data_IF_589808217463
#
_entry.id   IF_589808217463
#
_cell.length_a   1.000
_cell.length_b   1.000
_cell.length_c   1.000
_cell.angle_alpha   90.00
_cell.angle_beta   90.00
_cell.angle_gamma   90.00
#
_symmetry.space_group_name_H-M   'P 1'
#
loop_
_entity.id
_entity.type
_entity.pdbx_description
1 polymer ?
#
# COMPACT_ATOMS: atom_id res chain seq x y z
N UNK A 1 17.63 -9.45 -23.25
CA UNK A 1 18.14 -8.64 -21.81
C UNK A 1 19.86 -8.65 -22.22
N UNK A 2 20.46 -7.62 -22.14
CA UNK A 2 22.03 -8.26 -22.03
C UNK A 2 22.57 -8.34 -20.73
N UNK A 3 22.25 -7.92 -19.70
CA UNK A 3 22.49 -8.06 -18.24
C UNK A 3 21.32 -8.33 -17.05
N UNK A 4 21.58 -8.97 -16.08
CA UNK A 4 20.86 -8.75 -15.16
C UNK A 4 21.42 -9.38 -13.79
N UNK A 5 21.29 -8.25 -12.35
CA UNK A 5 22.34 -8.66 -11.75
C UNK A 5 21.07 -8.13 -10.11
N UNK A 6 21.52 -8.13 -9.31
CA UNK A 6 20.74 -8.30 -7.88
C UNK A 6 21.45 -6.94 -7.69
N UNK A 7 20.88 -6.05 -7.17
CA UNK A 7 21.60 -4.45 -6.36
C UNK A 7 21.73 -4.78 -4.97
N UNK A 8 23.09 -4.21 -4.62
CA UNK A 8 23.32 -4.26 -3.45
C UNK A 8 23.92 -2.23 -2.81
N UNK A 9 24.92 -2.54 -1.48
CA UNK A 9 24.97 -0.81 -1.20
C UNK A 9 26.26 -0.01 -2.20
N UNK A 10 26.45 -1.29 -3.30
CA UNK A 10 27.66 -0.60 -3.94
C UNK A 10 26.75 -0.29 -5.21
N UNK A 11 27.59 0.29 -6.22
CA UNK A 11 27.31 0.52 -7.66
C UNK A 11 27.66 -0.97 -8.36
N UNK A 12 26.58 -1.14 -8.95
CA UNK A 12 26.88 -2.15 -10.07
C UNK A 12 27.56 -1.62 -10.94
N UNK A 13 29.12 -2.27 -11.73
CA UNK A 13 29.81 -1.64 -12.61
C UNK A 13 29.29 -2.40 -14.14
N UNK A 14 29.40 -1.88 -14.72
CA UNK A 14 28.88 -2.54 -16.62
C UNK A 14 29.87 -1.86 -17.20
N UNK A 15 31.10 -2.95 -17.64
CA UNK A 15 32.16 -2.75 -18.92
C UNK A 15 32.08 -3.91 -19.74
N UNK A 16 32.46 -2.65 -20.92
CA UNK A 16 33.24 -3.83 -22.30
C UNK A 16 31.58 -4.37 -22.64
N UNK A 17 30.47 -4.18 -22.49
CA UNK A 17 29.76 -5.09 -23.66
C UNK A 17 28.05 -3.97 -24.01
N UNK A 18 28.45 -2.41 -23.15
CA UNK A 18 27.51 -1.71 -23.75
C UNK A 18 28.81 -0.94 -24.84
N UNK A 19 27.67 -0.61 -26.08
CA UNK A 19 28.25 0.00 -27.14
C UNK A 19 28.06 2.01 -26.68
N UNK A 20 29.29 2.25 -27.47
CA UNK A 20 29.04 3.96 -27.23
C UNK A 20 28.36 4.76 -28.24
N UNK A 21 27.23 5.31 -27.81
CA UNK A 21 26.71 6.12 -28.40
C UNK A 21 25.11 5.40 -28.45
N UNK A 22 24.79 4.07 -28.02
CA UNK A 22 23.62 3.42 -28.53
C UNK A 22 22.69 3.76 -27.03
N UNK A 23 21.49 3.57 -26.95
CA UNK A 23 20.37 4.01 -25.78
C UNK A 23 19.70 2.48 -25.20
N UNK A 24 20.29 2.28 -23.93
CA UNK A 24 19.88 1.20 -23.27
C UNK A 24 18.35 1.45 -21.71
N UNK A 25 17.47 0.45 -21.69
CA UNK A 25 17.13 1.04 -20.64
C UNK A 25 17.29 0.10 -19.29
N UNK A 26 17.07 0.46 -18.33
CA UNK A 26 17.38 0.40 -17.07
C UNK A 26 16.05 -0.49 -16.42
N UNK A 27 15.82 -1.83 -16.31
CA UNK A 27 14.42 -1.89 -15.67
C UNK A 27 14.46 -3.15 -14.27
N UNK A 28 13.92 -2.92 -13.63
CA UNK A 28 13.54 -3.52 -12.40
C UNK A 28 12.59 -4.60 -12.10
N UNK A 29 13.19 -6.00 -12.13
CA UNK A 29 12.18 -7.06 -11.98
C UNK A 29 11.35 -7.34 -10.41
N UNK A 30 12.31 -6.81 -9.94
CA UNK A 30 11.83 -6.95 -8.55
C UNK A 30 12.06 -5.74 -7.72
N UNK A 31 11.05 -5.49 -6.82
CA UNK A 31 11.52 -4.21 -5.56
C UNK A 31 11.77 -5.10 -4.32
N UNK A 32 12.77 -3.93 -3.69
CA UNK A 32 12.59 -4.59 -2.34
C UNK A 32 11.29 -4.95 -1.54
N UNK A 33 11.64 -5.24 -0.62
CA UNK A 33 10.54 -5.89 0.38
C UNK A 33 10.16 -4.25 0.82
N UNK A 34 8.72 -3.86 0.83
CA UNK A 34 8.18 -2.40 1.42
C UNK A 34 8.40 -1.32 0.41
N UNK A 35 9.30 -1.50 -0.60
CA UNK A 35 9.26 -0.47 -1.87
C UNK A 35 7.90 -1.18 -3.07
N UNK A 36 7.66 0.06 -3.87
CA UNK A 36 7.22 0.50 -5.48
C UNK A 36 7.90 -0.06 -5.74
N UNK A 37 7.85 -0.74 -6.87
CA UNK A 37 8.82 -1.08 -8.51
C UNK A 37 9.31 0.81 -9.14
N UNK A 38 10.56 0.80 -9.47
CA UNK A 38 10.85 2.18 -9.71
C UNK A 38 10.92 1.88 -11.24
N UNK A 39 10.36 3.47 -11.80
CA UNK A 39 10.04 3.68 -13.44
C UNK A 39 10.88 3.30 -14.37
N UNK A 40 11.17 2.71 -15.40
CA UNK A 40 12.17 2.42 -15.99
C UNK A 40 13.41 3.41 -16.01
N UNK A 41 14.29 3.64 -16.35
CA UNK A 41 15.66 4.61 -17.01
C UNK A 41 16.04 4.15 -18.16
N UNK A 42 15.86 5.15 -19.30
CA UNK A 42 16.52 5.39 -20.12
C UNK A 42 17.89 6.24 -20.41
N UNK A 43 18.72 5.84 -20.72
CA UNK A 43 20.19 6.18 -20.94
C UNK A 43 20.96 5.89 -21.95
N UNK A 44 21.93 6.62 -22.58
CA UNK A 44 22.95 6.78 -23.63
C UNK A 44 23.88 6.70 -23.05
N UNK A 45 24.61 5.90 -23.79
CA UNK A 45 26.40 5.82 -23.17
C UNK A 45 27.40 6.60 -24.00
N UNK A 46 27.91 6.89 -23.44
CA UNK A 46 28.84 8.12 -23.66
C UNK A 46 29.94 8.10 -25.07
N UNK A 47 30.02 8.68 -26.03
CA UNK A 47 31.21 8.55 -26.99
C UNK A 47 32.77 9.21 -26.30
N UNK A 48 32.71 9.33 -25.22
CA UNK A 48 34.23 9.86 -25.16
C UNK A 48 34.40 8.90 -23.94
N UNK A 49 34.41 7.55 -24.07
CA UNK A 49 34.80 6.62 -23.01
C UNK A 49 35.22 7.24 -21.35
N UNK A 50 33.86 7.72 -20.70
CA UNK A 50 33.98 8.42 -19.51
C UNK A 50 32.74 7.28 -19.02
N UNK A 51 33.22 7.17 -17.67
CA UNK A 51 31.89 6.71 -16.72
C UNK A 51 30.34 7.05 -16.98
N UNK A 52 29.50 6.65 -17.09
CA UNK A 52 28.48 7.39 -17.29
C UNK A 52 27.50 6.65 -16.05
N UNK A 53 27.11 7.62 -15.04
CA UNK A 53 26.15 7.07 -13.97
C UNK A 53 24.62 7.01 -14.46
N UNK A 54 24.16 6.07 -13.80
CA UNK A 54 22.85 5.54 -14.24
C UNK A 54 22.33 5.84 -12.92
N UNK A 55 21.21 6.12 -12.11
CA UNK A 55 20.31 6.01 -10.64
C UNK A 55 19.06 5.58 -11.13
N UNK A 56 18.19 5.21 -10.39
CA UNK A 56 17.89 4.21 -10.41
C UNK A 56 16.85 4.25 -8.57
N UNK A 57 15.75 5.04 -9.05
CA UNK A 57 15.37 5.06 -7.47
C UNK A 57 14.01 4.66 -7.21
N UNK A 58 13.79 3.60 -5.75
CA UNK A 58 12.34 3.55 -4.99
C UNK A 58 12.32 4.39 -4.41
N UNK A 59 10.79 4.01 -4.35
CA UNK A 59 9.99 5.07 -3.33
C UNK A 59 8.71 3.83 -2.24
N UNK A 60 8.22 3.89 -1.69
CA UNK A 60 7.99 2.85 0.03
C UNK A 60 6.53 2.66 -0.81
N UNK A 61 5.86 1.77 -0.87
CA UNK A 61 4.50 1.35 -0.65
C UNK A 61 3.52 1.78 0.07
N UNK A 62 2.17 2.63 -0.71
CA UNK A 62 1.45 3.57 0.31
C UNK A 62 0.51 2.56 0.68
N UNK A 63 -0.39 2.79 1.84
CA UNK A 63 -1.84 2.23 2.01
C UNK A 63 -2.21 3.07 3.01
N UNK A 64 -3.54 3.48 2.71
CA UNK A 64 -4.38 4.80 3.63
C UNK A 64 -5.55 4.37 3.92
N UNK A 65 -5.93 4.16 5.28
CA UNK A 65 -7.19 3.27 5.16
C UNK A 65 -8.02 4.45 6.15
N UNK A 66 -9.10 5.01 5.79
CA UNK A 66 -10.15 5.43 6.84
C UNK A 66 -11.25 5.25 7.12
N UNK A 67 -11.36 5.21 8.22
CA UNK A 67 -12.64 4.35 9.27
C UNK A 67 -13.87 5.44 8.70
N UNK A 68 -15.20 5.05 8.22
CA UNK A 68 -16.33 5.84 8.34
C UNK A 68 -17.36 5.60 8.53
N UNK A 69 -18.76 6.61 8.75
CA UNK A 69 -19.86 6.52 8.88
C UNK A 69 -20.33 6.30 7.16
N UNK A 70 -21.04 4.80 6.91
CA UNK A 70 -21.67 4.79 5.85
C UNK A 70 -23.04 5.93 5.44
N UNK A 71 -23.66 6.66 6.58
CA UNK A 71 -24.64 7.23 6.15
C UNK A 71 -24.18 9.22 6.62
N UNK A 72 -23.54 9.38 7.75
CA UNK A 72 -22.76 10.40 7.04
C UNK A 72 -21.69 10.65 6.29
N UNK A 73 -20.78 9.65 5.87
CA UNK A 73 -19.31 9.65 5.22
C UNK A 73 -18.44 10.48 6.83
N UNK A 74 -18.64 10.91 7.73
CA UNK A 74 -17.77 11.50 8.96
C UNK A 74 -17.10 10.45 9.28
N UNK A 75 -15.99 10.43 9.70
CA UNK A 75 -14.85 9.72 10.07
C UNK A 75 -15.19 9.05 11.67
N UNK A 76 -15.00 7.79 11.57
CA UNK A 76 -15.18 7.17 12.99
C UNK A 76 -13.92 6.69 13.86
N UNK A 77 -14.05 7.25 14.58
CA UNK A 77 -13.05 6.68 15.86
C UNK A 77 -13.43 5.09 16.75
N UNK A 78 -12.74 4.44 17.00
CA UNK A 78 -12.88 3.53 18.44
C UNK A 78 -12.75 2.07 17.11
N UNK A 79 -12.61 2.26 16.12
CA UNK A 79 -12.97 0.72 15.27
C UNK A 79 -11.91 0.03 15.79
N UNK A 80 -11.70 -1.59 16.32
CA UNK A 80 -10.43 -2.23 16.19
C UNK A 80 -10.29 -3.08 14.97
N UNK A 81 -9.43 -2.36 14.38
CA UNK A 81 -9.12 -3.05 12.84
C UNK A 81 -7.90 -3.92 12.67
N UNK A 82 -7.72 -5.16 11.97
CA UNK A 82 -6.42 -5.72 11.40
C UNK A 82 -6.28 -6.07 10.26
N UNK A 83 -4.99 -5.87 9.46
CA UNK A 83 -4.61 -5.92 8.29
C UNK A 83 -3.99 -7.52 8.67
N UNK A 84 -4.35 -8.42 7.66
CA UNK A 84 -3.41 -9.61 7.51
C UNK A 84 -2.73 -10.07 6.21
N UNK A 85 -1.22 -10.80 5.95
CA UNK A 85 -1.23 -11.18 4.64
C UNK A 85 -2.34 -12.07 4.23
N UNK A 86 -2.38 -13.06 3.01
CA UNK A 86 -3.31 -14.00 2.80
C UNK A 86 -3.14 -15.59 3.59
N UNK A 87 -2.11 -15.62 4.27
CA UNK A 87 -1.74 -16.94 4.99
C UNK A 87 -2.58 -16.70 6.55
N UNK A 88 -2.92 -15.44 6.70
CA UNK A 88 -3.79 -15.07 7.89
C UNK A 88 -2.91 -14.36 8.82
N UNK A 89 -1.61 -13.87 8.65
CA UNK A 89 -0.55 -13.41 9.57
C UNK A 89 -1.11 -12.03 9.55
N UNK A 90 -0.78 -11.42 11.01
CA UNK A 90 -1.09 -10.08 11.30
C UNK A 90 -0.01 -9.08 10.44
N UNK A 91 -0.16 -8.53 10.17
CA UNK A 91 0.99 -6.96 9.51
C UNK A 91 1.07 -6.00 10.19
N UNK A 92 -0.24 -5.37 10.97
CA UNK A 92 -1.05 -4.45 11.59
C UNK A 92 -2.27 -4.27 12.39
N UNK A 93 -2.31 -4.22 13.86
CA UNK A 93 -3.63 -3.88 14.16
C UNK A 93 -3.66 -2.53 14.87
N UNK A 94 -5.00 -1.95 15.18
CA UNK A 94 -4.56 -0.59 15.53
C UNK A 94 -6.50 -0.01 16.01
N UNK A 95 -6.57 0.73 16.31
CA UNK A 95 -7.76 1.55 16.81
C UNK A 95 -7.65 2.82 15.87
N UNK A 96 -9.10 3.09 15.14
CA UNK A 96 -9.37 3.72 14.50
C UNK A 96 -9.23 4.95 15.06
N UNK A 97 -9.05 6.68 14.67
CA UNK A 97 -9.27 7.39 14.51
C UNK A 97 -9.89 8.44 13.63
N UNK A 98 -10.15 9.74 13.78
CA UNK A 98 -11.11 10.40 12.58
C UNK A 98 -9.94 11.40 11.75
N UNK A 99 -9.04 10.41 11.96
CA UNK A 99 -7.37 11.09 10.84
C UNK A 99 -7.44 9.20 9.55
N UNK A 100 -7.16 9.68 8.46
CA UNK A 100 -6.39 8.45 7.54
C UNK A 100 -5.19 7.62 8.04
N UNK A 101 -5.27 6.43 8.67
CA UNK A 101 -4.30 5.47 9.20
C UNK A 101 -3.56 5.43 7.94
N UNK A 102 -1.77 5.30 7.97
CA UNK A 102 -1.02 5.33 6.94
C UNK A 102 -0.34 4.08 7.57
N UNK A 103 0.10 2.93 6.10
CA UNK A 103 0.60 2.17 6.49
C UNK A 103 1.82 2.05 5.02
N UNK A 104 2.94 2.91 5.29
CA UNK A 104 3.86 2.56 4.51
C UNK A 104 5.53 1.80 4.42
N UNK A 105 5.67 2.02 3.62
CA UNK A 105 6.94 0.77 3.41
C UNK A 105 6.81 -0.43 4.09
N UNK A 106 6.15 -1.20 4.39
CA UNK A 106 6.00 -2.51 5.18
C UNK A 106 5.20 -3.32 4.19
N UNK A 107 4.45 -2.93 3.23
CA UNK A 107 3.42 -4.03 2.09
C UNK A 107 4.68 -4.22 1.16
N UNK A 108 3.95 -5.55 0.66
CA UNK A 108 5.23 -5.82 -0.47
C UNK A 108 4.51 -5.28 -1.78
N UNK A 109 4.34 -4.58 -2.62
CA UNK A 109 4.33 -4.59 -4.30
C UNK A 109 3.35 -5.59 -4.59
N UNK A 110 2.42 -5.17 -5.36
CA UNK A 110 1.54 -6.56 -6.21
C UNK A 110 1.03 -7.47 -5.43
N UNK A 111 0.90 -7.64 -4.16
CA UNK A 111 0.81 -8.74 -2.79
C UNK A 111 -0.74 -8.15 -2.37
N UNK A 112 -1.86 -8.94 -2.21
CA UNK A 112 -3.25 -8.64 -1.83
C UNK A 112 -2.88 -8.94 -0.13
N UNK A 113 -3.83 -8.13 0.48
CA UNK A 113 -4.07 -8.24 2.44
C UNK A 113 -5.11 -8.12 2.80
N UNK A 114 -5.78 -8.58 3.25
CA UNK A 114 -6.99 -8.69 4.59
C UNK A 114 -7.44 -8.25 5.09
N UNK A 115 -7.98 -7.03 5.12
CA UNK A 115 -8.31 -6.18 6.10
C UNK A 115 -9.77 -6.11 6.95
N UNK A 116 -9.85 -6.93 8.22
CA UNK A 116 -10.96 -7.10 8.70
C UNK A 116 -10.93 -6.39 10.20
N UNK A 117 -12.35 -6.21 10.60
CA UNK A 117 -12.68 -5.57 11.96
C UNK A 117 -13.25 -6.37 12.77
N UNK A 118 -12.32 -6.20 14.13
CA UNK A 118 -12.66 -7.29 15.26
C UNK A 118 -13.75 -6.23 15.90
N UNK A 119 -13.59 -5.01 15.94
CA UNK A 119 -14.84 -4.66 16.96
C UNK A 119 -14.86 -3.29 16.12
N UNK A 120 -16.35 -2.78 15.89
CA UNK A 120 -17.08 -1.99 15.44
C UNK A 120 -16.97 -0.11 16.26
N UNK A 121 -16.94 0.30 16.01
CA UNK A 121 -16.95 1.54 16.62
C UNK A 121 -18.29 1.67 17.52
N UNK A 122 -18.62 2.16 18.56
CA UNK A 122 -19.46 2.25 19.45
C UNK A 122 -20.73 3.05 18.78
N UNK A 123 -21.91 2.36 18.69
CA UNK A 123 -22.96 2.61 18.69
C UNK A 123 -23.22 2.46 16.73
N UNK A 124 -22.43 1.40 16.18
CA UNK A 124 -22.17 0.99 14.81
C UNK A 124 -22.79 -0.77 14.94
N UNK A 125 -22.73 -0.98 13.69
CA UNK A 125 -22.81 -2.37 13.29
C UNK A 125 -21.41 -2.72 12.60
N UNK A 126 -21.39 -4.25 13.17
CA UNK A 126 -19.91 -4.88 12.47
C UNK A 126 -19.93 -5.32 11.49
N UNK A 127 -19.02 -4.96 10.89
CA UNK A 127 -18.54 -5.66 9.16
C UNK A 127 -18.90 -7.09 9.14
N UNK A 128 -19.38 -7.79 8.11
CA UNK A 128 -19.74 -9.19 8.35
C UNK A 128 -18.41 -9.26 7.41
N UNK A 129 -18.18 -8.71 6.82
CA UNK A 129 -16.99 -9.20 5.42
C UNK A 129 -15.72 -8.48 5.82
N UNK A 130 -14.43 -9.64 5.39
CA UNK A 130 -13.65 -8.69 5.29
C UNK A 130 -13.46 -7.73 3.96
N UNK A 131 -11.85 -7.08 3.84
CA UNK A 131 -11.92 -5.84 2.77
C UNK A 131 -10.46 -6.63 1.93
N UNK A 132 -10.73 -6.89 0.82
CA UNK A 132 -9.53 -7.50 0.16
C UNK A 132 -8.98 -6.39 -0.30
N UNK A 133 -7.64 -5.64 -0.34
CA UNK A 133 -6.33 -4.76 -0.99
C UNK A 133 -5.38 -5.10 -1.49
N UNK A 134 -5.27 -4.73 -2.55
CA UNK A 134 -3.96 -5.14 -3.42
C UNK A 134 -3.09 -4.06 -3.62
N UNK A 135 -2.03 -4.03 -3.14
CA UNK A 135 -0.88 -2.76 -3.25
C UNK A 135 -0.39 -2.85 -4.34
N UNK A 136 -0.32 -1.53 -5.28
CA UNK A 136 0.28 -0.59 -6.47
C UNK A 136 1.54 -1.17 -6.29
N UNK A 137 1.53 -2.13 -7.36
CA UNK A 137 3.51 -2.26 -8.24
C UNK A 137 3.75 -0.77 -8.39
N UNK A 138 3.21 0.37 -8.87
CA UNK A 138 4.02 1.95 -8.91
C UNK A 138 3.90 2.76 -7.54
N UNK A 139 4.30 3.24 -7.96
CA UNK A 139 4.71 4.45 -6.41
C UNK A 139 3.37 5.34 -6.32
N UNK A 140 2.11 4.65 -6.37
CA UNK A 140 0.83 5.30 -5.89
C UNK A 140 0.45 4.71 -4.30
N UNK A 141 -0.10 5.93 -4.01
CA UNK A 141 -1.30 5.99 -2.52
C UNK A 141 -2.42 5.09 -3.21
N UNK A 142 -2.42 3.77 -2.43
CA UNK A 142 -3.97 3.24 -2.24
C UNK A 142 -4.46 3.30 -1.01
N UNK A 143 -5.73 3.99 -1.74
CA UNK A 143 -6.49 4.62 -0.71
C UNK A 143 -8.18 3.45 -0.75
N UNK A 144 -8.37 3.45 0.70
CA UNK A 144 -9.48 2.83 1.00
C UNK A 144 -10.58 3.22 2.01
N UNK A 145 -11.80 3.22 1.90
CA UNK A 145 -12.72 3.63 3.28
C UNK A 145 -13.54 2.71 3.60
N UNK A 146 -13.64 2.29 5.10
CA UNK A 146 -14.16 1.58 5.19
C UNK A 146 -15.31 1.68 6.09
N UNK A 147 -16.45 1.52 5.56
CA UNK A 147 -17.78 1.82 5.86
C UNK A 147 -18.42 0.98 7.10
N UNK A 148 -19.13 1.41 8.53
CA UNK A 148 -19.97 1.11 8.75
C UNK A 148 -21.13 1.71 8.66
N UNK A 149 -22.10 0.92 9.00
CA UNK A 149 -23.76 1.41 9.24
C UNK A 149 -24.34 1.52 10.76
N UNK A 150 -24.77 2.98 11.15
CA UNK A 150 -25.39 3.05 12.22
C UNK A 150 -26.28 2.21 12.93
N UNK A 151 -26.02 1.62 14.40
CA UNK A 151 -27.23 0.73 15.09
C UNK A 151 -28.82 2.03 14.90
N UNK A 152 -29.63 1.51 14.18
CA UNK A 152 -31.10 1.88 14.40
C UNK A 152 -31.49 1.87 15.85
N UNK A 153 -31.11 2.67 16.33
CA UNK A 153 -32.12 3.14 17.99
C UNK A 153 -33.45 2.00 17.47
N UNK A 154 -33.66 1.55 18.72
CA UNK A 154 -35.39 1.18 19.03
C UNK A 154 -36.07 2.47 19.62
N UNK A 155 -37.24 2.69 18.87
CA UNK A 155 -37.80 3.12 19.86
C UNK A 155 -38.08 3.25 21.14
N UNK A 156 -38.23 4.39 22.07
CA UNK A 156 -38.99 3.52 23.35
C UNK A 156 -39.95 3.13 23.66
N UNK A 157 -40.05 2.05 23.54
CA UNK A 157 -41.10 1.65 24.45
C UNK A 157 -42.70 2.42 24.85
N UNK A 158 -42.96 2.79 24.24
CA UNK A 158 -44.40 3.80 24.54
C UNK A 158 -45.46 2.45 24.97
N UNK A 159 -45.07 2.02 26.50
CA UNK A 159 -45.96 1.23 27.17
C UNK A 159 -47.15 2.49 27.35
N UNK A 160 -48.59 1.60 27.10
CA UNK A 160 -49.53 2.78 27.46
C UNK A 160 -49.89 2.41 28.52
N UNK A 161 -49.86 3.71 29.18
CA UNK A 161 -50.51 4.11 30.67
C UNK A 161 -51.84 3.52 30.36
N UNK A 162 -52.44 2.53 31.24
CA UNK A 162 -53.56 1.88 31.48
C UNK A 162 -54.20 2.89 32.84
#
# INVERSE_FOLDING_TARGET
MIKAWVSDTEPYEISGILNAGESYILHEEYAPGGYAYANDVSFTVSLDGRVDQVIMKDDVTKLEILKISKTSGQPLSGAKLQLLTEQGQVVEEWVTTETTHKIYGKLLAKETYKLQEISPPNGYKPLKDSIFVTISKENTIVSIKVENKKKTGHPPNDTPNI
#
